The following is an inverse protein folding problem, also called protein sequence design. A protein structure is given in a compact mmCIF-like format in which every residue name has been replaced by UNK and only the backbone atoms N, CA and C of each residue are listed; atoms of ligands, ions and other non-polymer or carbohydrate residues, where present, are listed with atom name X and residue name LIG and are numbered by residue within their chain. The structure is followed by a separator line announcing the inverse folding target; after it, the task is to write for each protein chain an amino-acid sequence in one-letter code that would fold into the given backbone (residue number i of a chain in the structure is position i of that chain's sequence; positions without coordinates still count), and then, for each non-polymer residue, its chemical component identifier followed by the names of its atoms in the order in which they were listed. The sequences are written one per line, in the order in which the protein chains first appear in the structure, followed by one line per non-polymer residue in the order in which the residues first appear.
data_IF_738805822339
#
_entry.id   IF_738805822339
#
_cell.length_a   1.000
_cell.length_b   1.000
_cell.length_c   1.000
_cell.angle_alpha   90.00
_cell.angle_beta   90.00
_cell.angle_gamma   90.00
#
_symmetry.space_group_name_H-M   'P 1'
#
loop_
_entity.id
_entity.type
_entity.pdbx_description
1 polymer ?
#
# COMPACT_ATOMS: atom_id res chain seq x y z
N UNK A 1 -13.36 15.92 -16.31
CA UNK A 1 -11.64 15.95 -16.44
C UNK A 1 -10.69 14.80 -17.09
N UNK A 2 -9.74 15.19 -18.43
CA UNK A 2 -9.50 13.14 -18.26
C UNK A 2 -8.13 13.60 -17.27
N UNK A 3 -7.61 12.53 -17.22
CA UNK A 3 -6.42 12.09 -15.77
C UNK A 3 -4.99 12.63 -16.44
N UNK A 4 -4.90 13.23 -17.31
CA UNK A 4 -3.78 13.72 -18.77
C UNK A 4 -2.97 14.64 -17.90
N UNK A 5 -3.54 15.79 -17.00
CA UNK A 5 -2.72 16.68 -17.21
C UNK A 5 -1.90 16.84 -15.82
N UNK A 6 -2.36 16.40 -14.48
CA UNK A 6 -1.23 16.49 -13.74
C UNK A 6 0.06 15.63 -14.14
N UNK A 7 0.53 17.23 -14.81
CA UNK A 7 2.28 17.11 -14.75
C UNK A 7 3.14 16.47 -13.25
N UNK A 8 3.76 15.44 -13.16
CA UNK A 8 4.39 15.22 -12.37
C UNK A 8 6.01 15.61 -12.44
N UNK A 9 5.69 16.51 -11.66
CA UNK A 9 7.08 17.53 -10.66
C UNK A 9 8.35 16.21 -10.16
N UNK A 10 9.00 15.89 -10.52
CA UNK A 10 10.09 14.88 -10.24
C UNK A 10 10.15 15.29 -8.64
N UNK A 11 9.52 13.86 -8.31
CA UNK A 11 9.56 14.11 -6.97
C UNK A 11 8.83 12.74 -6.27
N UNK A 12 10.22 11.68 -5.88
CA UNK A 12 10.35 11.06 -4.96
C UNK A 12 9.30 9.44 -4.65
N UNK A 13 9.35 8.63 -6.22
CA UNK A 13 9.32 7.36 -5.59
C UNK A 13 10.07 6.78 -4.21
N UNK A 14 9.03 6.30 -3.47
CA UNK A 14 9.62 5.64 -1.98
C UNK A 14 10.02 4.72 -2.61
N UNK A 15 11.38 3.99 -3.21
CA UNK A 15 11.98 3.08 -3.76
C UNK A 15 11.60 2.09 -2.88
N UNK A 16 11.82 2.08 -1.65
CA UNK A 16 11.41 1.09 -0.52
C UNK A 16 10.20 1.01 0.52
N UNK A 17 9.30 1.23 -0.10
CA UNK A 17 7.42 1.42 0.05
C UNK A 17 7.31 0.27 -0.69
N UNK A 18 6.39 -0.66 -0.24
CA UNK A 18 5.61 -1.47 -1.04
C UNK A 18 3.62 -1.37 -0.44
N UNK A 19 3.00 -1.12 -0.64
CA UNK A 19 1.73 -1.16 -0.51
C UNK A 19 0.85 -2.00 -1.67
N UNK A 20 -0.01 -2.92 -0.68
CA UNK A 20 -0.43 -4.04 -1.82
C UNK A 20 -2.10 -4.35 -0.46
N UNK A 21 -3.10 -5.07 -1.32
CA UNK A 21 -3.86 -5.55 -0.06
C UNK A 21 -4.05 -7.16 -0.82
N UNK A 22 -3.62 -8.06 0.19
CA UNK A 22 -4.11 -9.65 0.02
C UNK A 22 -5.78 -9.48 0.03
N UNK A 23 -5.86 -10.08 -0.85
CA UNK A 23 -7.35 -10.50 -0.76
C UNK A 23 -8.28 -11.84 -0.70
N UNK A 24 -9.35 -11.89 0.15
CA UNK A 24 -10.12 -13.11 0.06
C UNK A 24 -9.86 -14.25 -0.17
N UNK A 25 -9.61 -14.36 -1.46
CA UNK A 25 -9.69 -15.34 -2.59
C UNK A 25 -8.23 -15.80 -3.02
N UNK A 26 -7.35 -14.91 -2.30
CA UNK A 26 -5.86 -15.56 -1.87
C UNK A 26 -4.76 -15.03 -3.23
N UNK A 27 -5.77 -13.59 -3.57
CA UNK A 27 -4.81 -13.01 -4.84
C UNK A 27 -4.39 -11.66 -3.79
N UNK A 28 -3.52 -10.92 -4.69
CA UNK A 28 -2.64 -9.67 -4.26
C UNK A 28 -3.23 -8.59 -5.31
N UNK A 29 -3.69 -7.56 -4.79
CA UNK A 29 -3.78 -6.19 -5.30
C UNK A 29 -2.62 -5.20 -5.24
N UNK A 30 -1.50 -5.26 -6.04
CA UNK A 30 -0.69 -3.83 -5.77
C UNK A 30 -0.94 -3.18 -5.69
N UNK A 31 -1.00 -1.84 -4.61
CA UNK A 31 -0.93 -0.14 -5.03
C UNK A 31 0.13 0.40 -5.54
N UNK A 32 0.79 -0.36 -6.53
CA UNK A 32 2.50 -0.04 -7.10
C UNK A 32 1.77 1.41 -7.51
N UNK A 33 3.06 2.59 -8.15
CA UNK A 33 3.04 3.89 -8.59
C UNK A 33 2.31 5.17 -7.67
N UNK A 34 1.81 4.63 -6.59
CA UNK A 34 1.16 5.46 -5.85
C UNK A 34 2.09 7.02 -5.31
N UNK A 35 2.41 7.68 -6.25
CA UNK A 35 3.90 8.72 -5.96
C UNK A 35 2.94 9.80 -4.66
N UNK A 36 1.78 9.81 -4.80
CA UNK A 36 1.53 10.49 -3.96
C UNK A 36 0.38 9.78 -2.52
N UNK A 37 0.25 10.55 -1.44
CA UNK A 37 -0.86 9.91 -0.34
C UNK A 37 -2.21 9.84 -0.82
N UNK A 38 -2.34 10.65 -2.34
CA UNK A 38 -3.33 11.31 -2.57
C UNK A 38 -3.64 9.96 -3.38
N UNK A 39 -2.90 9.46 -4.48
CA UNK A 39 -3.06 8.20 -5.45
C UNK A 39 -3.21 7.34 -4.57
N UNK A 40 -2.75 6.87 -3.61
CA UNK A 40 -3.37 5.69 -2.69
C UNK A 40 -4.30 5.88 -2.13
N UNK A 41 -5.06 6.74 -1.90
CA UNK A 41 -6.01 7.07 -1.42
C UNK A 41 -7.07 6.61 -2.43
N UNK A 42 -7.17 7.51 -3.87
CA UNK A 42 -7.86 7.14 -5.17
C UNK A 42 -7.57 5.59 -5.13
N UNK A 43 -6.64 5.16 -5.40
CA UNK A 43 -6.45 3.35 -5.54
C UNK A 43 -7.35 2.66 -4.63
N UNK A 44 -7.01 3.25 -3.63
CA UNK A 44 -7.64 2.14 -2.53
C UNK A 44 -9.58 2.32 -2.31
N UNK A 45 -9.83 3.53 -3.20
CA UNK A 45 -11.76 4.03 -2.97
C UNK A 45 -11.97 3.33 -4.62
N UNK A 46 -10.76 2.56 -5.57
CA UNK A 46 -11.23 2.67 -6.78
C UNK A 46 -11.92 1.05 -6.83
N UNK A 47 -11.83 0.40 -5.70
CA UNK A 47 -13.33 -0.73 -5.76
C UNK A 47 -12.87 -1.86 -6.61
N UNK A 48 -11.47 -2.26 -7.67
CA UNK A 48 -11.67 -2.71 -8.55
C UNK A 48 -10.64 -3.74 -8.40
N UNK A 49 -11.16 -4.54 -6.89
CA UNK A 49 -10.85 -5.57 -6.21
C UNK A 49 -11.83 -6.66 -6.88
N UNK A 50 -10.83 -7.71 -7.31
CA UNK A 50 -11.46 -9.29 -8.27
C UNK A 50 -12.24 -9.78 -6.86
N UNK A 51 -12.06 -9.71 -5.34
CA UNK A 51 -12.54 -9.57 -4.07
C UNK A 51 -12.54 -9.49 -3.47
N UNK A 52 -13.35 -9.14 -1.97
CA UNK A 52 -12.69 -7.99 -0.78
C UNK A 52 -11.13 -7.93 -0.36
N UNK A 53 -10.49 -6.67 -0.03
CA UNK A 53 -9.24 -6.78 0.65
C UNK A 53 -9.85 -7.68 2.35
N UNK A 54 -8.89 -8.56 2.50
CA UNK A 54 -8.61 -8.90 3.84
C UNK A 54 -7.75 -8.12 4.78
N UNK A 55 -6.72 -6.95 4.38
CA UNK A 55 -6.01 -5.62 4.68
C UNK A 55 -5.69 -5.12 3.75
N UNK A 56 -5.23 -3.73 4.08
CA UNK A 56 -3.82 -3.16 3.90
C UNK A 56 -2.83 -3.33 4.45
N UNK A 57 -2.17 -3.45 3.88
CA UNK A 57 0.10 -3.90 3.76
C UNK A 57 0.55 -2.54 3.36
N UNK A 58 1.14 -2.04 4.46
CA UNK A 58 2.10 -1.06 4.42
C UNK A 58 3.51 -1.76 4.73
N UNK A 59 4.86 -1.61 3.37
CA UNK A 59 5.91 -2.59 3.95
C UNK A 59 6.94 -1.16 3.95
N UNK A 60 7.93 -1.04 4.58
CA UNK A 60 8.94 -0.59 4.19
C UNK A 60 10.22 -1.22 4.84
N UNK A 61 11.63 -1.41 3.95
CA UNK A 61 12.53 -1.62 4.21
C UNK A 61 13.88 -0.80 4.54
N UNK A 62 14.55 -0.77 5.59
CA UNK A 62 16.13 0.48 5.43
C UNK A 62 17.26 -0.55 4.62
N UNK A 63 17.71 0.70 4.68
CA UNK A 63 19.11 0.09 4.09
C UNK A 63 20.22 -0.96 5.10
N UNK A 64 20.05 -1.63 6.34
CA UNK A 64 19.67 -2.59 6.99
C UNK A 64 19.35 -3.96 6.67
N UNK A 65 18.37 -3.43 6.07
CA UNK A 65 17.30 -4.62 5.81
C UNK A 65 16.51 -4.80 6.63
N UNK A 66 16.19 -3.97 7.97
CA UNK A 66 15.21 -3.80 8.61
C UNK A 66 13.66 -3.81 8.15
N UNK A 67 12.94 -4.32 8.49
CA UNK A 67 11.82 -4.06 7.78
C UNK A 67 10.39 -4.21 8.81
N UNK A 68 9.45 -2.52 8.37
CA UNK A 68 8.65 -1.87 9.17
C UNK A 68 7.38 -2.74 8.40
N UNK A 69 6.81 -3.47 8.98
CA UNK A 69 5.13 -4.13 8.38
C UNK A 69 4.39 -3.14 9.14
N UNK A 70 3.18 -2.63 8.97
CA UNK A 70 1.71 -2.49 8.93
C UNK A 70 0.85 -3.05 8.20
N UNK A 71 -0.17 -3.41 9.08
CA UNK A 71 -1.00 -4.22 8.81
C UNK A 71 -2.51 -3.36 9.13
N UNK A 72 -3.26 -3.00 8.06
CA UNK A 72 -4.63 -2.44 8.58
C UNK A 72 -5.63 -3.43 8.15
N UNK A 73 -6.26 -4.28 8.99
CA UNK A 73 -7.36 -5.17 8.56
C UNK A 73 -8.58 -4.48 7.66
N UNK A 74 -9.22 -5.37 6.90
CA UNK A 74 -10.05 -4.62 6.62
C UNK A 74 -11.84 -5.18 7.33
N UNK A 75 -11.82 -4.40 8.56
CA UNK A 75 -13.09 -4.95 9.47
C UNK A 75 -13.36 -3.77 10.57
N UNK A 76 -13.91 -3.95 11.00
CA UNK A 76 -14.47 -2.73 12.16
C UNK A 76 -13.42 -2.60 13.63
N UNK A 77 -12.37 -3.42 13.47
CA UNK A 77 -11.55 -3.25 14.57
C UNK A 77 -10.91 -2.13 15.48
N UNK A 78 -11.45 -1.07 14.53
CA UNK A 78 -10.35 0.31 14.85
C UNK A 78 -8.80 -0.20 15.31
N UNK A 79 -8.33 -1.03 14.55
CA UNK A 79 -6.95 -1.19 15.22
C UNK A 79 -5.97 -1.30 14.05
N UNK A 80 -4.78 -1.44 13.81
CA UNK A 80 -3.53 -1.55 12.88
C UNK A 80 -2.61 -2.44 13.93
N UNK A 81 -1.94 -3.49 12.73
CA UNK A 81 -0.82 -3.72 13.38
C UNK A 81 0.39 -3.44 13.24
N UNK A 82 1.50 -3.05 14.00
CA UNK A 82 3.11 -2.64 13.56
C UNK A 82 3.91 -3.81 14.06
N UNK A 83 4.46 -4.23 13.01
CA UNK A 83 5.49 -5.25 13.45
C UNK A 83 7.07 -4.41 12.47
N UNK A 84 8.01 -4.87 13.58
CA UNK A 84 9.40 -4.19 13.09
C UNK A 84 10.00 -5.64 13.16
N UNK A 85 11.08 -5.73 11.92
CA UNK A 85 11.86 -7.08 12.11
C UNK A 85 13.10 -6.65 11.67
N UNK A 86 13.95 -7.73 11.08
CA UNK A 86 15.53 -7.68 10.91
C UNK A 86 15.54 -8.57 10.54
N UNK A 87 15.50 -8.26 8.55
CA UNK A 87 15.85 -10.06 8.21
C UNK A 87 16.98 -10.04 8.58
N UNK A 88 16.80 -11.57 8.81
CA UNK A 88 18.15 -12.36 8.93
C UNK A 88 18.91 -13.37 8.08
#
# INVERSE_FOLDING_TARGET
MPLKDLGCRKGFTVKNLRIYAPLVNGEQFELADCVTGRDLVRGAFQNNWTAPPQALVIEASDKEGRVIRIVIPYDDSETARITVAEES
#
